data_IF_855896085040
#
_entry.id   IF_855896085040
#
_cell.length_a   1.000
_cell.length_b   1.000
_cell.length_c   1.000
_cell.angle_alpha   90.00
_cell.angle_beta   90.00
_cell.angle_gamma   90.00
#
_symmetry.space_group_name_H-M   'P 1'
#
loop_
_entity.id
_entity.type
_entity.pdbx_description
1 polymer ?
#
# COMPACT_ATOMS: atom_id res chain seq x y z
N UNK A 1 -8.92 23.47 -2.08
CA UNK A 1 -7.68 22.37 -2.17
C UNK A 1 -8.01 21.11 -2.73
N UNK A 2 -7.63 20.71 -3.88
CA UNK A 2 -8.26 19.18 -4.78
C UNK A 2 -8.44 17.91 -4.05
N UNK A 3 -9.02 17.35 -3.08
CA UNK A 3 -8.61 15.95 -2.49
C UNK A 3 -7.14 15.20 -3.01
N UNK A 4 -6.99 15.44 -4.03
CA UNK A 4 -5.52 14.08 -4.82
C UNK A 4 -4.96 14.92 -4.12
N UNK A 5 -4.65 16.36 -4.05
CA UNK A 5 -3.43 17.15 -3.56
C UNK A 5 -3.41 16.93 -2.18
N UNK A 6 -4.57 17.14 -1.35
CA UNK A 6 -4.18 16.59 -0.46
C UNK A 6 -3.32 15.00 0.37
N UNK A 7 -4.12 14.00 -0.49
CA UNK A 7 -3.77 12.78 -0.44
C UNK A 7 -1.92 12.64 -0.19
N UNK A 8 -1.66 13.59 -1.74
CA UNK A 8 0.01 13.58 -1.75
C UNK A 8 0.26 14.28 -1.06
N UNK A 9 0.03 15.39 0.07
CA UNK A 9 0.31 15.97 0.47
C UNK A 9 0.64 14.98 2.10
N UNK A 10 -0.61 14.06 2.54
CA UNK A 10 -0.29 13.29 3.34
C UNK A 10 -0.06 11.84 3.50
N UNK A 11 0.48 11.43 2.20
CA UNK A 11 1.45 10.37 2.08
C UNK A 11 2.82 11.31 1.47
N UNK A 12 2.95 12.26 1.24
CA UNK A 12 4.56 12.92 1.86
C UNK A 12 4.88 13.32 3.16
N UNK A 13 3.88 13.69 4.14
CA UNK A 13 3.84 13.93 5.70
C UNK A 13 4.37 12.43 6.20
N UNK A 14 3.44 11.53 5.84
CA UNK A 14 3.61 10.07 6.57
C UNK A 14 4.81 9.32 5.90
N UNK A 15 5.09 9.39 4.63
CA UNK A 15 6.81 9.18 4.86
C UNK A 15 7.58 10.10 5.46
N UNK A 16 7.81 11.26 5.45
CA UNK A 16 8.63 12.07 6.13
C UNK A 16 8.72 11.25 7.46
N UNK A 17 7.53 10.92 8.30
CA UNK A 17 7.51 10.60 9.58
C UNK A 17 8.10 9.43 9.67
N UNK A 18 8.04 8.38 8.67
CA UNK A 18 8.65 6.57 8.84
C UNK A 18 10.35 7.39 7.99
N UNK A 19 10.37 8.03 7.86
CA UNK A 19 11.97 7.98 7.05
C UNK A 19 13.03 8.89 8.53
N UNK A 20 12.39 9.26 9.45
CA UNK A 20 12.89 10.29 10.26
C UNK A 20 13.12 8.97 11.53
N UNK A 21 12.20 8.73 11.65
CA UNK A 21 12.08 7.03 12.62
C UNK A 21 13.07 6.11 12.38
N UNK A 22 12.74 5.63 11.02
CA UNK A 22 13.82 4.13 10.49
C UNK A 22 14.70 4.33 9.44
N UNK A 23 14.77 5.21 8.57
CA UNK A 23 15.90 5.40 8.12
C UNK A 23 16.50 6.59 8.71
N UNK A 24 16.38 7.17 9.36
CA UNK A 24 17.56 8.63 9.77
C UNK A 24 17.63 8.10 11.73
N UNK A 25 16.92 6.99 12.03
CA UNK A 25 16.73 6.80 13.45
C UNK A 25 16.76 7.53 14.63
N UNK A 26 15.61 8.54 14.79
CA UNK A 26 15.26 9.69 14.95
C UNK A 26 13.82 9.19 15.90
N UNK A 27 13.60 8.14 16.13
CA UNK A 27 12.59 7.66 16.89
C UNK A 27 12.71 8.28 17.96
N UNK A 28 11.87 8.17 19.06
CA UNK A 28 11.85 9.05 20.33
C UNK A 28 12.12 7.81 21.26
N UNK A 29 13.20 8.51 21.76
CA UNK A 29 13.47 7.69 22.96
C UNK A 29 13.14 7.78 24.51
N UNK A 30 13.47 7.02 25.60
CA UNK A 30 12.88 7.04 26.64
C UNK A 30 12.23 8.60 27.30
N UNK A 31 13.25 9.57 26.99
CA UNK A 31 13.01 10.96 27.30
C UNK A 31 11.94 12.17 26.75
N UNK A 32 11.45 10.80 24.83
CA UNK A 32 10.77 11.51 23.90
C UNK A 32 11.71 12.40 23.10
N UNK A 33 12.77 12.46 23.48
CA UNK A 33 13.95 13.31 22.37
C UNK A 33 14.64 12.25 21.01
N UNK A 34 14.98 12.54 19.42
CA UNK A 34 14.89 11.75 18.67
C UNK A 34 16.21 10.96 18.99
N UNK A 35 16.49 9.56 19.04
CA UNK A 35 17.21 8.90 19.48
C UNK A 35 18.71 9.13 19.05
N UNK A 36 18.65 9.33 17.19
CA UNK A 36 19.99 9.47 17.07
C UNK A 36 20.74 10.78 17.28
N UNK A 37 19.98 11.96 16.76
CA UNK A 37 20.76 13.19 17.02
C UNK A 37 20.61 13.58 18.84
N UNK A 38 20.07 12.43 19.39
CA UNK A 38 20.79 12.58 20.66
C UNK A 38 21.51 12.19 21.47
N UNK A 39 22.46 11.74 20.55
CA UNK A 39 23.61 10.93 20.98
C UNK A 39 23.22 9.24 21.28
N UNK A 40 22.07 8.50 20.92
CA UNK A 40 21.85 7.35 20.71
C UNK A 40 22.62 6.41 20.16
N UNK A 41 23.14 5.22 20.82
CA UNK A 41 24.18 5.05 21.07
C UNK A 41 23.94 3.79 19.38
N UNK A 42 24.78 3.35 18.48
CA UNK A 42 24.90 3.13 17.23
C UNK A 42 26.07 2.20 17.08
N UNK A 43 25.49 1.15 16.45
CA UNK A 43 26.58 -0.18 16.20
C UNK A 43 26.85 -0.43 14.78
N UNK A 44 27.74 -0.83 14.39
CA UNK A 44 27.65 -1.25 12.75
C UNK A 44 27.62 -2.77 12.58
N UNK A 45 26.36 -2.81 11.99
CA UNK A 45 25.94 -3.90 10.87
C UNK A 45 26.52 -4.37 9.70
N UNK A 46 27.42 -5.56 10.00
CA UNK A 46 27.92 -6.20 9.05
C UNK A 46 27.35 -6.79 7.21
N UNK A 47 25.68 -6.84 7.90
CA UNK A 47 24.77 -7.61 7.07
C UNK A 47 24.52 -6.54 6.16
N UNK A 48 23.99 -5.54 6.77
CA UNK A 48 23.21 -3.98 6.15
C UNK A 48 24.21 -3.48 6.18
N UNK A 49 25.58 -3.69 5.86
CA UNK A 49 26.87 -2.08 5.66
C UNK A 49 26.51 -1.03 5.85
N UNK A 50 25.37 -0.85 7.10
CA UNK A 50 25.67 0.55 7.70
C UNK A 50 25.57 0.55 9.45
N UNK A 51 25.46 1.52 9.97
CA UNK A 51 24.92 1.61 11.54
C UNK A 51 23.47 1.67 11.84
N UNK A 52 23.27 0.90 12.71
CA UNK A 52 21.67 0.44 13.41
C UNK A 52 22.01 1.25 14.32
N UNK A 53 20.53 1.24 15.34
CA UNK A 53 20.62 2.16 16.79
C UNK A 53 21.12 0.56 17.28
N UNK A 54 21.54 0.59 18.82
CA UNK A 54 22.18 -0.31 19.87
C UNK A 54 20.78 -1.98 19.86
N UNK A 55 21.10 -2.41 20.24
CA UNK A 55 20.16 -3.91 20.32
C UNK A 55 19.17 -4.09 19.01
N UNK A 56 19.26 -3.24 17.96
CA UNK A 56 18.59 -3.34 16.47
C UNK A 56 18.87 -4.95 16.29
N UNK A 57 18.49 -5.12 15.00
CA UNK A 57 19.06 -6.77 14.35
C UNK A 57 18.72 -6.15 12.67
N UNK A 58 19.29 -7.44 12.02
CA UNK A 58 19.37 -7.57 10.94
C UNK A 58 18.08 -8.43 10.56
N UNK A 59 16.78 -8.39 9.56
CA UNK A 59 16.00 -9.39 9.34
C UNK A 59 15.49 -8.89 7.74
N UNK A 60 14.78 -9.36 7.48
CA UNK A 60 14.02 -9.36 5.79
C UNK A 60 12.53 -8.94 6.15
N UNK A 61 12.41 -8.73 4.46
CA UNK A 61 11.14 -8.15 4.39
C UNK A 61 9.87 -9.30 4.65
N UNK A 62 10.53 -10.82 4.67
CA UNK A 62 9.65 -11.96 5.13
C UNK A 62 9.06 -11.89 6.40
N UNK A 63 9.78 -11.77 8.05
CA UNK A 63 10.31 -11.03 8.80
C UNK A 63 9.12 -10.67 9.72
N UNK A 64 8.96 -9.55 8.54
CA UNK A 64 7.57 -8.30 9.19
C UNK A 64 6.58 -8.38 8.39
N UNK A 65 6.13 -9.43 7.34
CA UNK A 65 4.67 -9.37 6.79
C UNK A 65 5.22 -10.70 6.19
N UNK A 66 3.60 -11.42 5.74
CA UNK A 66 3.21 -12.22 4.86
C UNK A 66 2.81 -11.80 3.30
N UNK A 67 3.03 -12.44 2.45
CA UNK A 67 3.00 -11.88 1.25
C UNK A 67 1.90 -12.79 0.66
N UNK A 68 0.58 -13.01 0.45
CA UNK A 68 -0.28 -14.20 0.10
C UNK A 68 -0.53 -13.74 -1.71
N UNK A 69 -0.03 -14.54 -2.53
CA UNK A 69 -0.28 -14.46 -3.63
C UNK A 69 -2.13 -14.46 -3.82
N UNK A 70 -2.51 -13.95 -4.86
CA UNK A 70 -3.76 -13.94 -5.42
C UNK A 70 -4.02 -14.90 -5.93
N UNK A 71 -5.40 -15.13 -6.89
CA UNK A 71 -5.44 -16.45 -7.89
C UNK A 71 -5.50 -16.06 -9.17
N UNK A 72 -5.66 -17.59 -9.90
CA UNK A 72 -6.07 -17.60 -10.94
C UNK A 72 -7.49 -17.28 -11.77
N UNK A 73 -8.15 -16.12 -11.64
CA UNK A 73 -9.55 -15.47 -11.41
C UNK A 73 -10.22 -16.48 -12.34
N UNK A 74 -9.53 -16.57 -13.85
CA UNK A 74 -10.71 -16.91 -14.90
C UNK A 74 -10.94 -18.62 -14.17
N UNK A 75 -10.00 -18.84 -13.46
CA UNK A 75 -10.72 -20.16 -13.08
C UNK A 75 -12.10 -20.37 -12.06
N UNK A 76 -12.68 -19.20 -11.34
CA UNK A 76 -13.55 -19.00 -10.19
C UNK A 76 -14.43 -17.83 -11.06
N UNK A 77 -14.81 -18.18 -12.06
CA UNK A 77 -15.94 -17.16 -12.66
C UNK A 77 -17.09 -17.41 -12.45
N UNK A 78 -17.88 -16.15 -11.89
CA UNK A 78 -18.95 -16.06 -11.09
C UNK A 78 -20.10 -17.03 -11.82
N UNK A 79 -21.01 -18.25 -11.71
CA UNK A 79 -21.71 -18.65 -11.84
C UNK A 79 -24.12 -17.99 -11.27
N UNK A 80 -23.41 -16.32 -10.39
CA UNK A 80 -24.56 -16.30 -9.95
C UNK A 80 -24.57 -15.04 -9.66
N UNK A 81 -25.50 -14.41 -9.04
CA UNK A 81 -25.06 -12.58 -8.56
C UNK A 81 -24.04 -11.79 -7.79
N UNK A 82 -23.72 -13.52 -6.37
CA UNK A 82 -22.61 -12.97 -5.39
C UNK A 82 -21.16 -13.26 -5.92
N UNK A 83 -20.95 -12.16 -6.33
CA UNK A 83 -19.59 -11.78 -7.06
C UNK A 83 -19.25 -11.04 -6.83
N UNK A 84 -17.67 -10.82 -6.57
CA UNK A 84 -16.21 -9.74 -6.62
C UNK A 84 -15.69 -9.24 -7.87
N UNK A 85 -15.65 -7.90 -7.87
CA UNK A 85 -14.47 -7.19 -8.81
C UNK A 85 -12.85 -8.20 -8.79
N UNK A 86 -12.49 -8.82 -10.10
CA UNK A 86 -11.17 -8.99 -9.27
C UNK A 86 -10.15 -7.78 -9.85
N UNK A 87 -8.94 -7.95 -8.69
CA UNK A 87 -7.96 -6.89 -8.93
C UNK A 87 -7.23 -7.16 -9.21
N UNK A 88 -6.76 -6.64 -10.60
CA UNK A 88 -5.57 -6.49 -11.15
C UNK A 88 -4.74 -5.27 -11.26
N UNK A 89 -3.04 -5.28 -11.52
CA UNK A 89 -2.59 -3.95 -11.90
C UNK A 89 -3.55 -2.75 -12.59
N UNK A 90 -4.29 -3.53 -13.38
CA UNK A 90 -5.12 -2.13 -14.06
C UNK A 90 -6.20 -1.33 -13.10
N UNK A 91 -6.79 -2.30 -12.27
CA UNK A 91 -7.54 -2.18 -10.77
C UNK A 91 -6.84 -1.04 -10.09
N UNK A 92 -5.53 -1.56 -9.66
CA UNK A 92 -4.58 -0.57 -8.59
C UNK A 92 -4.97 0.70 -8.80
N UNK A 93 -4.55 1.23 -10.58
CA UNK A 93 -4.00 1.92 -11.18
C UNK A 93 -5.61 3.13 -10.85
N UNK A 94 -6.66 2.56 -11.99
CA UNK A 94 -7.54 3.04 -12.91
C UNK A 94 -9.10 2.55 -11.87
N UNK A 95 -8.87 1.88 -10.61
CA UNK A 95 -9.90 1.71 -9.80
C UNK A 95 -10.88 0.49 -10.55
N UNK A 96 -12.38 0.37 -10.41
CA UNK A 96 -13.16 -0.66 -10.69
C UNK A 96 -13.68 0.09 -11.71
N UNK A 97 -14.04 -0.54 -12.93
CA UNK A 97 -14.91 0.01 -14.19
C UNK A 97 -15.89 -0.87 -14.76
N UNK A 98 -16.65 -0.66 -15.73
CA UNK A 98 -17.16 -1.63 -16.43
C UNK A 98 -16.48 -2.66 -17.10
N UNK A 99 -15.25 -2.43 -17.39
CA UNK A 99 -14.55 -3.32 -17.86
C UNK A 99 -13.78 -4.42 -16.85
N UNK A 100 -14.14 -3.90 -15.44
CA UNK A 100 -13.70 -5.02 -14.22
C UNK A 100 -14.08 -6.31 -14.90
N UNK A 101 -13.33 -7.31 -14.76
CA UNK A 101 -13.90 -8.90 -14.55
C UNK A 101 -14.25 -9.45 -13.21
N UNK A 102 -14.95 -10.39 -12.76
CA UNK A 102 -15.70 -10.76 -11.88
C UNK A 102 -15.06 -11.93 -11.35
N UNK A 103 -15.12 -12.46 -10.09
CA UNK A 103 -14.98 -13.67 -9.64
C UNK A 103 -15.90 -14.21 -8.72
N UNK A 104 -16.46 -15.32 -8.44
CA UNK A 104 -17.22 -15.78 -7.90
C UNK A 104 -17.24 -15.21 -6.04
N UNK A 105 -18.05 -14.50 -5.45
CA UNK A 105 -17.45 -14.53 -3.75
C UNK A 105 -17.22 -15.53 -2.85
N UNK A 106 -17.69 -16.79 -3.12
CA UNK A 106 -16.46 -17.77 -2.50
C UNK A 106 -15.57 -18.40 -2.78
N UNK A 107 -14.86 -17.82 -2.56
CA UNK A 107 -13.08 -17.45 -2.41
C UNK A 107 -12.76 -17.63 -1.15
N UNK A 108 -11.41 -18.05 -1.35
CA UNK A 108 -10.55 -18.12 0.36
C UNK A 108 -10.27 -16.79 0.71
N UNK A 109 -10.68 -16.42 2.41
CA UNK A 109 -10.54 -15.12 2.35
C UNK A 109 -9.29 -14.55 2.60
N UNK A 110 -8.35 -15.34 2.30
CA UNK A 110 -7.01 -14.78 2.16
C UNK A 110 -6.72 -13.66 0.67
N UNK A 111 -7.41 -14.20 0.20
CA UNK A 111 -7.39 -13.99 -1.25
C UNK A 111 -8.47 -12.39 -1.18
N UNK A 112 -8.84 -12.59 -0.74
CA UNK A 112 -10.42 -11.57 -0.38
C UNK A 112 -9.50 -10.05 -0.43
N UNK A 113 -10.00 -8.84 -0.94
CA UNK A 113 -9.42 -7.78 -0.82
C UNK A 113 -10.66 -6.52 -0.12
N UNK A 114 -10.19 -5.87 0.91
CA UNK A 114 -10.95 -4.48 1.73
C UNK A 114 -10.06 -3.48 1.70
N UNK A 115 -10.73 -2.35 1.49
CA UNK A 115 -9.90 -1.48 1.99
C UNK A 115 -9.02 -1.27 3.19
N UNK A 116 -7.95 -0.74 2.85
CA UNK A 116 -7.23 -0.36 3.95
C UNK A 116 -6.03 -1.50 3.63
N UNK A 117 -6.57 -2.74 2.54
CA UNK A 117 -5.67 -3.54 2.46
C UNK A 117 -4.04 -2.90 1.70
N UNK A 118 -2.99 -3.65 2.03
CA UNK A 118 -1.38 -3.46 1.41
C UNK A 118 -1.48 -4.29 0.10
N UNK A 119 -1.60 -3.68 -1.04
CA UNK A 119 -1.24 -4.32 -2.37
C UNK A 119 0.02 -4.14 -3.09
N UNK A 120 1.11 -5.48 -3.08
CA UNK A 120 2.27 -5.21 -3.88
C UNK A 120 2.03 -6.49 -5.42
N UNK A 121 2.01 -5.48 -6.27
CA UNK A 121 2.28 -5.90 -7.91
C UNK A 121 3.55 -6.22 -8.12
N UNK A 122 4.20 -7.59 -8.01
CA UNK A 122 5.70 -8.06 -8.49
C UNK A 122 5.61 -8.89 -9.77
N UNK A 123 4.61 -8.10 -10.71
CA UNK A 123 5.00 -8.44 -12.23
C UNK A 123 4.33 -6.96 -13.00
N UNK A 124 4.89 -6.72 -13.98
CA UNK A 124 4.59 -5.47 -14.80
C UNK A 124 5.51 -4.78 -13.95
N UNK A 125 4.18 -3.56 -13.77
CA UNK A 125 4.50 -2.83 -12.83
C UNK A 125 4.36 -2.98 -11.45
N UNK A 126 5.81 -2.66 -10.87
CA UNK A 126 6.17 -2.68 -9.12
C UNK A 126 5.35 -1.93 -8.52
N UNK A 127 4.60 -1.77 -7.76
CA UNK A 127 4.00 -0.75 -6.42
C UNK A 127 3.48 -1.28 -5.48
N UNK A 128 3.63 -0.76 -4.76
CA UNK A 128 3.00 -0.46 -3.64
C UNK A 128 2.18 0.19 -3.26
N UNK A 129 0.21 -0.07 -2.81
CA UNK A 129 -0.24 0.52 -2.36
C UNK A 129 -1.75 0.32 -1.16
N UNK A 130 -1.98 1.40 -0.82
CA UNK A 130 -3.14 1.13 0.02
C UNK A 130 -4.33 1.15 -0.69
N UNK A 131 -5.23 -0.58 -0.65
CA UNK A 131 -6.41 -0.79 -1.51
C UNK A 131 -7.60 0.71 -0.89
N UNK A 132 -8.73 0.92 -1.93
CA UNK A 132 -9.25 2.25 -1.45
C UNK A 132 -10.63 2.08 -2.07
N UNK A 133 -11.04 0.89 -2.97
CA UNK A 133 -12.30 0.84 -4.14
C UNK A 133 -12.96 -0.10 -3.85
N UNK A 134 -13.37 -0.61 -2.32
CA UNK A 134 -14.00 -1.47 -2.18
C UNK A 134 -14.02 -3.09 -2.12
N UNK A 135 -14.72 -3.68 -2.07
CA UNK A 135 -14.39 -5.84 -1.58
C UNK A 135 -13.49 -6.06 -3.26
N UNK A 136 -13.23 -7.24 -2.94
CA UNK A 136 -12.65 -7.97 -4.62
C UNK A 136 -12.00 -8.94 -4.38
N UNK A 137 -11.37 -9.94 -5.25
CA UNK A 137 -11.14 -11.10 -5.39
C UNK A 137 -9.59 -10.32 -6.07
N UNK A 138 -8.73 -10.93 -5.29
CA UNK A 138 -6.70 -10.54 -5.52
C UNK A 138 -6.49 -11.98 -7.10
N UNK A 139 -6.05 -10.77 -7.58
CA UNK A 139 -5.11 -11.46 -9.02
C UNK A 139 -4.14 -12.27 -8.54
N UNK A 140 -3.60 -13.60 -9.35
CA UNK A 140 -2.17 -13.60 -9.14
C UNK A 140 -0.94 -12.85 -9.33
N UNK A 141 -1.12 -11.94 -9.79
CA UNK A 141 -0.05 -11.18 -9.94
C UNK A 141 0.62 -10.08 -8.97
N UNK A 142 -0.42 -9.84 -7.84
CA UNK A 142 -0.57 -9.00 -6.99
C UNK A 142 -0.43 -9.89 -5.64
N UNK A 143 0.18 -9.39 -4.73
CA UNK A 143 0.86 -10.13 -3.36
C UNK A 143 -0.55 -9.24 -2.21
N UNK A 144 -1.49 -9.50 -1.51
CA UNK A 144 -2.07 -9.22 -0.36
C UNK A 144 -1.15 -9.57 0.63
N UNK A 145 -0.59 -8.14 1.43
CA UNK A 145 0.49 -8.14 2.29
C UNK A 145 -0.25 -7.77 3.66
N UNK A 146 -0.23 -8.55 4.69
CA UNK A 146 -0.23 -8.94 6.00
C UNK A 146 0.53 -9.00 6.86
N UNK A 147 0.47 -8.31 7.95
CA UNK A 147 1.46 -8.31 9.61
C UNK A 147 1.95 -9.99 9.80
N UNK A 148 3.10 -9.53 9.73
CA UNK A 148 3.72 -10.67 10.33
C UNK A 148 4.57 -10.44 12.10
N UNK A 149 4.83 -11.38 13.15
CA UNK A 149 5.68 -10.95 14.29
C UNK A 149 4.91 -9.55 14.78
N UNK A 150 3.53 -9.17 14.12
CA UNK A 150 3.17 -8.17 15.12
C UNK A 150 3.65 -6.63 14.91
N UNK A 151 4.32 -6.67 13.44
CA UNK A 151 5.27 -5.54 12.83
C UNK A 151 3.47 -4.68 11.79
N UNK A 152 3.38 -3.51 12.50
CA UNK A 152 2.38 -2.91 12.25
C UNK A 152 2.18 -2.26 10.70
N UNK A 153 0.76 -2.37 10.21
CA UNK A 153 0.80 -1.80 8.87
C UNK A 153 1.61 -0.64 8.24
N UNK A 154 2.19 0.45 8.67
CA UNK A 154 2.68 1.57 8.16
C UNK A 154 4.32 0.65 8.25
N UNK A 155 4.67 -0.16 8.82
CA UNK A 155 5.98 -0.32 8.86
C UNK A 155 6.50 -1.09 7.84
N UNK A 156 5.59 -2.45 7.57
CA UNK A 156 5.62 -3.27 6.17
C UNK A 156 5.71 -2.52 4.63
N UNK A 157 4.39 -1.57 5.22
CA UNK A 157 4.19 -0.66 3.85
C UNK A 157 5.22 -0.05 3.26
N UNK A 158 6.35 0.58 4.41
CA UNK A 158 7.11 1.93 4.02
C UNK A 158 8.46 0.81 3.80
N UNK A 159 8.46 -0.05 3.90
CA UNK A 159 10.03 -0.81 3.97
C UNK A 159 9.56 -1.60 2.34
N UNK A 160 8.22 -1.80 2.21
CA UNK A 160 8.51 -2.55 0.97
C UNK A 160 9.00 -1.46 -0.01
N UNK A 161 8.23 0.01 0.04
CA UNK A 161 8.07 1.16 -0.75
C UNK A 161 9.84 1.51 -0.56
N UNK A 162 10.13 1.45 -0.01
CA UNK A 162 11.63 1.68 0.05
C UNK A 162 12.52 0.73 -0.68
N UNK A 163 12.05 -0.58 -0.78
CA UNK A 163 12.65 -1.73 -1.91
C UNK A 163 12.29 -1.73 -3.59
N UNK A 164 11.08 -1.07 -3.68
CA UNK A 164 10.29 -0.60 -5.08
C UNK A 164 11.46 -0.04 -6.28
N UNK A 165 12.40 0.46 -5.65
CA UNK A 165 13.43 0.88 -6.21
C UNK A 165 14.46 -0.25 -6.93
N UNK A 166 15.14 -0.96 -5.81
CA UNK A 166 15.87 -1.99 -5.39
C UNK A 166 15.10 -2.70 -6.49
N UNK A 167 14.39 -3.43 -6.70
CA UNK A 167 13.25 -4.66 -7.05
C UNK A 167 13.02 -3.70 -8.47
N UNK A 168 13.22 -2.70 -8.71
CA UNK A 168 13.30 -2.01 -9.93
C UNK A 168 14.44 -2.39 -10.93
N UNK A 169 15.52 -1.82 -10.66
CA UNK A 169 16.97 -1.90 -10.96
C UNK A 169 17.08 -3.65 -10.96
N UNK A 170 16.84 -4.23 -10.17
CA UNK A 170 16.97 -5.94 -10.27
C UNK A 170 16.32 -6.64 -11.20
N UNK A 171 15.14 -6.09 -11.66
CA UNK A 171 14.64 -6.50 -12.87
C UNK A 171 14.91 -6.16 -13.98
N UNK A 172 15.20 -4.96 -14.08
CA UNK A 172 16.48 -4.29 -15.37
C UNK A 172 17.41 -4.50 -15.91
N UNK A 173 17.83 -5.22 -14.31
CA UNK A 173 19.56 -6.07 -14.89
C UNK A 173 19.09 -7.02 -15.58
N UNK A 174 18.00 -8.21 -15.47
CA UNK A 174 17.69 -9.31 -15.77
C UNK A 174 17.53 -9.17 -17.34
N UNK A 175 17.45 -8.22 -17.69
CA UNK A 175 16.85 -7.71 -19.67
C UNK A 175 16.05 -8.50 -19.49
N UNK A 176 15.34 -9.60 -18.73
CA UNK A 176 13.54 -10.49 -18.94
C UNK A 176 12.69 -9.77 -19.00
N UNK A 177 11.80 -9.72 -20.11
CA UNK A 177 10.52 -8.71 -20.67
C UNK A 177 9.49 -8.56 -19.38
N UNK A 178 9.52 -9.64 -18.17
CA UNK A 178 9.13 -9.00 -17.06
C UNK A 178 10.12 -9.62 -16.01
N UNK A 179 10.09 -8.38 -15.28
CA UNK A 179 11.01 -8.42 -13.96
C UNK A 179 9.81 -8.92 -13.11
N UNK A 180 9.79 -10.32 -12.66
CA UNK A 180 8.92 -11.11 -11.20
C UNK A 180 9.76 -10.90 -10.45
N UNK A 181 9.17 -10.19 -9.27
CA UNK A 181 9.67 -10.43 -7.82
C UNK A 181 9.37 -11.59 -6.79
N UNK A 182 9.77 -12.44 -6.85
CA UNK A 182 10.15 -13.62 -5.57
C UNK A 182 9.87 -14.03 -4.57
N UNK A 183 9.44 -14.89 -3.85
CA UNK A 183 9.76 -15.05 -2.56
C UNK A 183 11.01 -14.92 -2.14
N UNK A 184 12.14 -15.67 -3.01
CA UNK A 184 13.55 -15.13 -2.86
C UNK A 184 14.26 -13.70 -2.79
N UNK A 185 13.33 -13.10 -3.35
CA UNK A 185 13.78 -11.94 -3.20
C UNK A 185 13.74 -10.76 -2.35
N UNK A 186 12.36 -11.20 -1.86
CA UNK A 186 12.08 -10.66 -0.35
C UNK A 186 12.69 -11.33 0.64
N UNK A 187 13.10 -12.57 0.53
CA UNK A 187 14.29 -13.36 1.40
C UNK A 187 15.29 -12.69 1.94
N UNK A 188 15.85 -11.93 0.86
CA UNK A 188 17.16 -11.54 0.46
C UNK A 188 17.15 -9.73 0.67
N UNK A 189 16.08 -9.54 0.48
CA UNK A 189 15.43 -8.09 1.02
C UNK A 189 16.34 -7.22 2.57
N UNK A 190 16.89 -7.14 3.14
CA UNK A 190 17.88 -7.17 4.27
C UNK A 190 17.09 -5.67 4.63
N UNK A 191 16.87 -5.79 5.98
CA UNK A 191 16.45 -4.30 6.83
C UNK A 191 16.53 -4.50 8.16
N UNK A 192 16.67 -2.92 8.59
CA UNK A 192 16.86 -2.62 10.00
C UNK A 192 15.62 -3.19 10.64
N UNK A 193 15.68 -3.90 12.11
CA UNK A 193 14.70 -4.80 13.02
C UNK A 193 14.91 -4.10 14.18
N UNK A 194 13.74 -3.64 14.72
CA UNK A 194 13.75 -2.45 15.86
C UNK A 194 14.18 -3.97 17.41
N UNK A 195 14.52 -3.67 18.13
CA UNK A 195 14.37 -4.70 19.29
C UNK A 195 13.36 -4.82 20.22
N UNK A 196 12.03 -3.92 19.73
CA UNK A 196 10.97 -4.05 20.29
C UNK A 196 10.19 -3.72 19.27
N UNK A 197 8.75 -4.48 19.32
CA UNK A 197 7.63 -4.03 17.90
C UNK A 197 7.36 -2.71 18.19
N UNK A 198 7.05 -2.20 19.83
CA UNK A 198 6.68 -1.01 20.22
C UNK A 198 7.07 -0.05 19.42
N UNK A 199 8.00 0.33 19.14
CA UNK A 199 8.92 1.22 18.33
C UNK A 199 8.03 1.50 16.90
N UNK A 200 7.61 0.47 16.17
CA UNK A 200 6.79 0.56 15.46
C UNK A 200 5.25 1.15 15.38
N UNK A 201 5.04 -0.17 16.42
CA UNK A 201 3.57 0.61 16.68
C UNK A 201 3.13 1.84 17.55
N UNK A 202 4.21 2.61 18.34
CA UNK A 202 4.37 3.57 18.43
C UNK A 202 4.20 4.83 16.97
N UNK A 203 4.82 4.40 16.09
CA UNK A 203 4.70 5.03 14.88
C UNK A 203 3.21 4.70 14.08
N UNK A 204 2.75 3.38 14.38
CA UNK A 204 1.72 3.03 13.86
C UNK A 204 0.52 3.98 14.11
N UNK A 205 0.00 4.51 15.43
CA UNK A 205 -0.98 5.04 16.19
C UNK A 205 -0.87 6.30 15.80
N UNK A 206 0.24 7.15 14.91
CA UNK A 206 0.33 8.06 14.07
C UNK A 206 -0.03 8.34 13.08
N UNK A 207 0.54 7.09 12.20
CA UNK A 207 0.30 7.09 10.75
C UNK A 207 -1.21 6.35 10.36
N UNK A 208 -1.64 5.71 11.10
CA UNK A 208 -3.19 4.86 10.89
C UNK A 208 -4.27 5.83 10.32
N UNK A 209 -4.36 6.79 11.15
CA UNK A 209 -5.18 7.81 11.24
C UNK A 209 -5.11 8.58 9.79
N UNK A 210 -3.53 8.93 9.36
CA UNK A 210 -3.47 9.24 8.22
C UNK A 210 -4.01 8.54 6.83
N UNK A 211 -3.44 6.83 7.26
CA UNK A 211 -3.91 5.90 6.17
C UNK A 211 -5.36 5.72 5.65
N UNK A 212 -6.18 5.97 7.03
CA UNK A 212 -7.68 5.55 6.81
C UNK A 212 -8.12 6.70 6.42
N UNK A 213 -7.43 8.35 6.64
CA UNK A 213 -7.79 9.53 5.59
C UNK A 213 -7.63 9.56 4.05
N UNK A 214 -6.66 8.87 3.91
CA UNK A 214 -6.39 8.59 2.37
C UNK A 214 -7.00 8.14 1.84
N UNK A 215 -7.03 6.38 2.65
CA UNK A 215 -7.93 5.60 2.10
C UNK A 215 -9.83 6.29 1.99
N UNK A 216 -10.40 7.12 2.57
CA UNK A 216 -11.82 7.85 2.64
C UNK A 216 -11.56 8.38 1.41
N UNK A 217 -10.52 9.18 1.76
CA UNK A 217 -10.83 10.50 0.22
C UNK A 217 -10.58 9.83 -1.31
N UNK A 218 -9.82 8.74 -1.27
CA UNK A 218 -10.00 7.86 -2.52
C UNK A 218 -10.93 7.48 -2.92
N UNK A 219 -12.18 6.91 -2.27
CA UNK A 219 -13.17 6.43 -2.12
C UNK A 219 -14.13 7.30 -2.87
N UNK A 220 -13.91 9.03 -2.09
CA UNK A 220 -14.78 10.22 -2.41
C UNK A 220 -14.29 10.57 -3.69
N UNK A 221 -13.03 10.31 -4.13
CA UNK A 221 -12.52 10.63 -5.52
C UNK A 221 -13.10 9.71 -6.33
N UNK A 222 -13.52 8.61 -6.03
CA UNK A 222 -13.96 7.65 -7.21
C UNK A 222 -15.70 7.61 -7.03
N UNK A 223 -16.03 8.13 -6.39
CA UNK A 223 -17.95 8.27 -6.61
C UNK A 223 -18.01 9.24 -7.14
N UNK A 224 -17.37 10.80 -6.93
CA UNK A 224 -17.32 11.85 -7.50
C UNK A 224 -16.94 11.65 -9.04
N UNK A 225 -16.03 10.50 -9.21
CA UNK A 225 -15.67 10.64 -10.67
C UNK A 225 -16.54 9.73 -11.53
N UNK A 226 -17.16 8.40 -10.53
CA UNK A 226 -18.43 7.73 -11.21
C UNK A 226 -19.81 8.83 -11.53
N UNK A 227 -19.78 9.70 -10.15
CA UNK A 227 -21.19 10.59 -10.23
C UNK A 227 -21.30 11.44 -11.79
N UNK A 228 -19.43 11.77 -12.02
CA UNK A 228 -19.34 12.77 -13.22
C UNK A 228 -20.13 11.87 -14.63
N UNK A 229 -19.00 10.96 -14.94
CA UNK A 229 -19.20 9.94 -15.94
C UNK A 229 -20.39 9.39 -15.75
N UNK A 230 -21.48 9.29 -14.91
CA UNK A 230 -23.14 9.11 -15.03
C UNK A 230 -23.87 10.92 -15.25
N UNK A 231 -23.43 11.63 -14.97
CA UNK A 231 -24.60 12.87 -15.13
C UNK A 231 -23.77 13.41 -16.74
N UNK A 232 -22.43 13.60 -16.83
CA UNK A 232 -21.69 14.29 -18.32
C UNK A 232 -22.65 14.02 -19.79
N UNK A 233 -22.72 12.80 -19.97
CA UNK A 233 -23.76 11.85 -20.96
C UNK A 233 -25.79 12.67 -20.97
N UNK A 234 -25.58 12.54 -19.54
CA UNK A 234 -27.31 13.52 -19.68
C UNK A 234 -27.05 14.62 -19.71
N UNK A 235 -26.32 15.35 -19.00
CA UNK A 235 -26.24 17.00 -19.72
C UNK A 235 -25.58 17.18 -21.38
N UNK A 236 -24.76 16.55 -21.92
CA UNK A 236 -24.22 16.86 -23.60
C UNK A 236 -25.73 16.79 -24.04
N UNK A 237 -26.88 15.66 -23.79
CA UNK A 237 -27.47 15.45 -24.34
C UNK A 237 -28.88 15.75 -24.09
N UNK A 238 -28.65 17.14 -23.38
CA UNK A 238 -29.88 17.72 -23.06
C UNK A 238 -30.61 16.80 -21.80
N UNK A 239 -30.85 16.19 -21.02
CA UNK A 239 -31.63 15.27 -20.66
C UNK A 239 -31.64 15.83 -19.66
N UNK A 240 -30.62 16.51 -18.96
CA UNK A 240 -30.73 17.09 -17.28
C UNK A 240 -29.90 18.90 -17.68
N UNK A 241 -30.79 19.78 -16.83
CA UNK A 241 -30.19 20.93 -17.04
C UNK A 241 -29.24 21.28 -15.19
N UNK A 242 -28.10 22.14 -15.21
CA UNK A 242 -27.48 22.31 -14.27
C UNK A 242 -28.54 23.55 -13.80
N UNK A 243 -29.51 23.05 -12.32
CA UNK A 243 -29.71 24.77 -11.83
C UNK A 243 -28.97 25.30 -11.34
N UNK A 244 -28.59 26.88 -11.89
CA UNK A 244 -27.63 27.45 -11.35
C UNK A 244 -28.13 28.62 -10.57
N UNK A 245 -28.84 28.31 -9.38
CA UNK A 245 -30.04 29.01 -8.84
C UNK A 245 -29.29 28.65 -6.97
N UNK A 246 -28.23 28.07 -6.90
CA UNK A 246 -27.59 27.76 -5.86
C UNK A 246 -27.08 29.36 -5.19
N UNK A 247 -27.71 30.15 -4.75
CA UNK A 247 -26.81 31.19 -3.91
C UNK A 247 -26.64 30.95 -2.76
N UNK A 248 -25.26 31.30 -2.54
CA UNK A 248 -24.31 30.60 -1.25
C UNK A 248 -25.18 31.64 -0.16
N UNK A 249 -25.51 30.90 0.65
CA UNK A 249 -26.05 31.20 2.25
C UNK A 249 -24.63 31.10 2.88
#
# INVERSE_FOLDING_TARGET
>A
MNSQSLNRNLEAMARQLYDYWFVQFDFPNEEGKPYKSSGGEMVWNEKLKREIPEGWNCGTLLDIAEYTNGLACQKYRPTDEDKLPVIKIKEMHDGISSDTEWVKADIPENVKVYDGDVLFSWSASLEVMLWAYGNGGLNQHIFKVTSKNGYPRSFYFYQLKHYIGVFKQMAEARKTTMGHITQDHLKQSLIALPSKVDIANKLEKKLSPIFDTIVTNNQEIMNLIKQRNELLPLLMNGQVTVNCDLSPD
#
